data_IF_676957438617
#
_entry.id   IF_676957438617
#
_cell.length_a   1.000
_cell.length_b   1.000
_cell.length_c   1.000
_cell.angle_alpha   90.00
_cell.angle_beta   90.00
_cell.angle_gamma   90.00
#
_symmetry.space_group_name_H-M   'P 1'
#
loop_
_entity.id
_entity.type
_entity.pdbx_description
1 polymer ?
#
# COMPACT_ATOMS: atom_id res chain seq x y z
N UNK A 1 14.71 69.08 42.20
CA UNK A 1 14.48 67.67 42.48
C UNK A 1 13.46 66.93 42.13
N UNK A 2 13.61 67.33 41.01
CA UNK A 2 12.13 66.34 39.92
C UNK A 2 13.18 66.18 37.89
N UNK A 3 14.05 65.98 38.26
CA UNK A 3 14.99 65.97 36.76
C UNK A 3 15.37 64.46 36.17
N UNK A 4 15.31 63.54 37.20
CA UNK A 4 15.65 62.21 37.30
C UNK A 4 14.84 61.64 36.57
N UNK A 5 13.25 61.60 36.64
CA UNK A 5 12.63 60.46 36.21
C UNK A 5 12.05 60.32 35.02
N UNK A 6 12.07 62.15 34.61
CA UNK A 6 11.93 62.25 32.78
C UNK A 6 12.83 61.11 31.65
N UNK A 7 14.38 61.11 32.44
CA UNK A 7 15.20 60.30 31.24
C UNK A 7 15.14 58.92 31.44
N UNK A 8 15.04 58.24 32.74
CA UNK A 8 14.33 57.18 32.63
C UNK A 8 13.02 56.53 32.02
N UNK A 9 12.37 57.39 32.34
CA UNK A 9 10.97 57.20 31.18
C UNK A 9 11.03 57.20 29.53
N UNK A 10 12.12 57.68 28.94
CA UNK A 10 12.59 57.98 28.11
C UNK A 10 13.58 57.02 27.19
N UNK A 11 14.16 56.77 28.48
CA UNK A 11 14.98 55.09 27.98
C UNK A 11 14.52 54.45 27.62
N UNK A 12 13.71 53.80 28.89
CA UNK A 12 12.32 52.83 28.63
C UNK A 12 11.69 52.62 27.66
N UNK A 13 11.13 54.03 27.04
CA UNK A 13 10.14 53.76 25.57
C UNK A 13 11.01 53.28 24.61
N UNK A 14 12.20 54.16 24.39
CA UNK A 14 13.50 53.87 23.13
C UNK A 14 13.71 52.92 23.14
N UNK A 15 13.92 51.62 24.39
CA UNK A 15 14.25 50.52 24.38
C UNK A 15 13.19 49.40 24.15
N UNK A 16 12.00 49.57 24.81
CA UNK A 16 10.53 49.25 24.15
C UNK A 16 10.62 49.71 22.26
N UNK A 17 10.54 50.20 22.10
CA UNK A 17 10.29 50.74 20.57
C UNK A 17 11.52 50.40 19.24
N UNK A 18 12.57 49.83 20.30
CA UNK A 18 14.19 49.29 19.51
C UNK A 18 13.11 47.36 19.21
N UNK A 19 12.47 47.29 20.68
CA UNK A 19 12.27 45.74 20.11
C UNK A 19 11.27 45.20 19.66
N UNK A 20 10.32 46.15 18.94
CA UNK A 20 9.23 45.87 18.59
C UNK A 20 9.16 45.08 17.58
N UNK A 21 10.30 45.50 16.56
CA UNK A 21 10.18 45.33 14.99
C UNK A 21 11.14 43.74 15.22
N UNK A 22 11.74 43.48 15.83
CA UNK A 22 12.14 41.97 16.32
C UNK A 22 11.52 41.15 16.64
N UNK A 23 10.63 41.51 17.50
CA UNK A 23 9.28 41.05 18.10
C UNK A 23 8.07 40.65 16.80
N UNK A 24 7.85 41.65 15.79
CA UNK A 24 7.05 41.38 15.11
C UNK A 24 7.79 40.79 13.87
N UNK A 25 8.82 40.63 13.40
CA UNK A 25 9.65 40.08 12.66
C UNK A 25 9.71 38.21 13.22
N UNK A 26 9.71 38.03 14.47
CA UNK A 26 9.77 36.87 15.03
C UNK A 26 8.58 35.94 14.97
N UNK A 27 7.09 37.13 14.90
CA UNK A 27 5.65 36.27 14.76
C UNK A 27 5.52 35.94 13.73
N UNK A 28 6.11 37.25 12.37
CA UNK A 28 6.54 36.76 10.88
C UNK A 28 6.83 35.57 10.58
N UNK A 29 8.23 35.34 11.35
CA UNK A 29 8.94 34.38 10.71
C UNK A 29 8.07 33.01 11.02
N UNK A 30 8.09 32.96 12.67
CA UNK A 30 6.83 31.63 12.73
C UNK A 30 5.65 31.26 12.35
N UNK A 31 4.77 32.62 11.94
CA UNK A 31 3.45 32.62 10.61
C UNK A 31 3.73 32.30 9.30
N UNK A 32 5.02 32.66 8.81
CA UNK A 32 5.46 32.00 7.36
C UNK A 32 5.95 30.63 7.73
N UNK A 33 6.98 30.18 8.81
CA UNK A 33 7.13 28.92 8.69
C UNK A 33 5.95 27.73 9.19
N UNK A 34 5.15 28.28 9.77
CA UNK A 34 3.73 27.51 10.20
C UNK A 34 2.91 27.41 8.80
N UNK A 35 3.25 28.22 7.83
CA UNK A 35 2.44 28.62 6.65
C UNK A 35 3.21 27.73 5.27
N UNK A 36 4.55 27.52 5.29
CA UNK A 36 5.27 26.57 4.65
C UNK A 36 4.70 24.95 5.24
N UNK A 37 4.82 24.92 6.20
CA UNK A 37 4.39 23.71 7.02
C UNK A 37 3.40 22.83 6.61
N UNK A 38 2.38 23.93 6.49
CA UNK A 38 0.80 23.70 6.12
C UNK A 38 0.89 23.13 4.15
N UNK A 39 2.57 23.89 3.07
CA UNK A 39 2.13 23.22 2.04
C UNK A 39 2.75 21.87 1.80
N UNK A 40 3.26 21.24 2.95
CA UNK A 40 3.99 20.25 3.34
C UNK A 40 2.73 18.79 2.86
N UNK A 41 1.49 19.75 3.33
CA UNK A 41 -0.08 18.89 3.35
C UNK A 41 -0.21 18.06 1.93
N UNK A 42 0.13 18.95 0.68
CA UNK A 42 0.33 18.45 -0.58
C UNK A 42 1.10 17.13 -0.62
N UNK A 43 2.27 17.01 -0.17
CA UNK A 43 3.33 15.95 -0.41
C UNK A 43 2.61 14.76 0.62
N UNK A 44 2.38 15.56 1.89
CA UNK A 44 1.30 13.96 2.93
C UNK A 44 0.13 13.72 1.90
N UNK A 45 -0.51 14.26 1.15
CA UNK A 45 -1.82 13.81 0.74
C UNK A 45 -1.18 13.35 -0.85
N UNK A 46 -0.04 13.00 -1.20
CA UNK A 46 0.49 12.75 -2.41
C UNK A 46 1.33 11.41 -1.93
N UNK A 47 1.69 10.89 -0.82
CA UNK A 47 2.22 10.11 0.29
C UNK A 47 0.71 8.98 0.35
N UNK A 48 -0.35 9.97 1.04
CA UNK A 48 -0.94 9.22 1.17
C UNK A 48 -2.21 8.42 0.14
N UNK A 49 -2.03 8.93 -1.36
CA UNK A 49 -2.56 8.38 -2.56
C UNK A 49 -1.52 7.39 -2.67
N UNK A 50 -0.40 7.19 -2.29
CA UNK A 50 0.41 5.64 -2.62
C UNK A 50 0.42 4.77 -1.39
N UNK A 51 -0.48 4.69 -0.35
CA UNK A 51 -0.98 3.88 0.73
C UNK A 51 -1.35 2.52 -0.16
N UNK A 52 -0.93 1.76 -0.06
CA UNK A 52 -2.02 0.34 -0.34
C UNK A 52 -2.99 0.38 0.36
N UNK A 53 -4.50 0.37 -0.88
CA UNK A 53 -5.65 0.26 -0.62
C UNK A 53 -5.77 -1.37 -0.23
N UNK A 54 -4.81 -2.24 -0.32
CA UNK A 54 -5.06 -3.62 0.21
C UNK A 54 -5.86 -3.54 1.93
N UNK A 55 -6.73 -4.25 1.70
CA UNK A 55 -7.93 -4.56 3.04
C UNK A 55 -7.17 -5.81 3.41
N UNK A 56 -6.75 -5.55 4.92
CA UNK A 56 -6.59 -6.58 5.91
C UNK A 56 -7.46 -6.97 6.15
N UNK A 57 -8.02 -8.16 5.86
CA UNK A 57 -9.94 -8.35 6.12
C UNK A 57 -9.14 -9.32 8.12
N UNK A 58 -8.23 -9.05 8.14
CA UNK A 58 -7.96 -9.88 9.51
C UNK A 58 -7.69 -11.22 10.01
N UNK A 59 -8.57 -11.84 10.81
CA UNK A 59 -9.15 -13.53 10.97
C UNK A 59 -10.12 -13.59 10.05
N UNK A 60 -10.09 -14.29 9.11
CA UNK A 60 -10.98 -15.17 8.13
C UNK A 60 -11.78 -16.30 9.13
N UNK A 61 -12.94 -16.21 9.11
CA UNK A 61 -13.88 -16.96 9.82
C UNK A 61 -14.51 -18.55 8.96
N UNK A 62 -14.36 -17.86 7.28
CA UNK A 62 -14.56 -19.03 6.58
C UNK A 62 -13.52 -20.20 6.38
N UNK A 63 -14.35 -21.34 6.52
CA UNK A 63 -13.66 -22.55 6.45
C UNK A 63 -14.25 -23.41 4.67
N UNK A 64 -13.50 -24.32 5.00
CA UNK A 64 -13.29 -25.44 3.91
C UNK A 64 -15.37 -25.51 3.98
N UNK A 65 -15.82 -25.94 4.72
CA UNK A 65 -17.26 -26.59 5.15
C UNK A 65 -18.12 -25.55 4.46
N UNK A 66 -18.14 -24.61 4.56
CA UNK A 66 -18.54 -22.98 3.79
C UNK A 66 -18.94 -22.92 2.44
N UNK A 67 -17.88 -23.87 1.85
CA UNK A 67 -17.79 -23.49 0.27
C UNK A 67 -18.34 -25.06 -0.13
N UNK A 68 -19.20 -24.78 -0.89
CA UNK A 68 -19.66 -26.13 -1.61
C UNK A 68 -19.35 -26.55 -2.75
N UNK A 69 -19.35 -27.66 -2.91
CA UNK A 69 -18.20 -28.53 -3.71
C UNK A 69 -16.81 -28.11 -4.36
N UNK A 70 -15.93 -28.25 -5.08
CA UNK A 70 -14.83 -27.91 -5.41
C UNK A 70 -13.54 -28.93 -4.59
N UNK A 71 -13.97 -30.19 -4.08
CA UNK A 71 -13.55 -31.17 -3.48
C UNK A 71 -12.28 -31.70 -4.18
N UNK A 72 -11.89 -31.58 -5.68
CA UNK A 72 -10.27 -31.66 -6.20
C UNK A 72 -9.88 -30.04 -6.02
N UNK A 73 -10.43 -29.52 -5.72
CA UNK A 73 -9.67 -27.90 -5.34
C UNK A 73 -9.38 -28.00 -3.71
N UNK A 74 -10.02 -28.69 -3.33
CA UNK A 74 -10.06 -28.27 -1.51
C UNK A 74 -9.09 -28.89 -1.37
N UNK A 75 -8.36 -30.54 -1.71
CA UNK A 75 -7.85 -31.30 -1.91
C UNK A 75 -6.21 -31.12 -2.16
N UNK A 76 -6.33 -30.01 -3.16
CA UNK A 76 -5.23 -29.84 -3.75
C UNK A 76 -4.62 -28.44 -3.10
N UNK A 77 -5.93 -27.91 -2.49
CA UNK A 77 -4.91 -26.68 -1.31
C UNK A 77 -4.85 -27.35 -0.16
N UNK A 78 -5.04 -28.55 0.46
CA UNK A 78 -4.90 -28.92 1.99
C UNK A 78 -2.89 -29.36 1.60
N UNK A 79 -2.60 -29.25 0.78
CA UNK A 79 -0.99 -29.27 0.86
C UNK A 79 -0.41 -27.45 0.96
N UNK A 80 -1.09 -26.78 0.36
CA UNK A 80 -0.53 -25.42 0.55
C UNK A 80 -0.87 -24.62 2.05
N UNK A 81 -2.40 -25.36 2.62
CA UNK A 81 -2.62 -25.15 3.94
C UNK A 81 -1.54 -25.85 5.19
N UNK A 82 -1.22 -27.26 4.80
CA UNK A 82 -0.12 -27.90 5.84
C UNK A 82 1.19 -26.94 5.92
N UNK A 83 1.53 -26.15 4.35
CA UNK A 83 2.63 -25.28 4.50
C UNK A 83 2.74 -24.11 5.11
N UNK A 84 1.28 -23.30 5.41
CA UNK A 84 1.00 -22.54 5.95
C UNK A 84 0.70 -22.60 7.24
N UNK A 85 0.94 -23.57 7.94
CA UNK A 85 0.80 -24.08 9.18
C UNK A 85 2.01 -24.38 9.75
N UNK A 86 3.09 -25.01 9.19
CA UNK A 86 4.39 -26.04 9.22
C UNK A 86 5.33 -25.83 8.15
N UNK A 87 5.85 -24.01 8.22
CA UNK A 87 6.50 -24.02 7.11
C UNK A 87 8.21 -23.90 7.49
N UNK A 88 8.37 -24.67 8.55
CA UNK A 88 9.30 -24.78 9.06
C UNK A 88 9.64 -26.72 9.00
N UNK A 89 8.81 -27.41 8.76
CA UNK A 89 8.71 -28.70 8.59
C UNK A 89 9.33 -29.30 6.97
N UNK A 90 8.52 -28.30 5.87
CA UNK A 90 8.73 -28.19 5.03
C UNK A 90 10.05 -27.63 4.23
N UNK A 91 10.64 -26.57 4.81
CA UNK A 91 11.77 -26.22 4.58
C UNK A 91 13.10 -27.37 4.87
N UNK A 92 12.49 -27.77 5.85
CA UNK A 92 13.82 -28.75 6.68
C UNK A 92 13.59 -30.03 5.47
N UNK A 93 12.94 -30.42 4.69
CA UNK A 93 12.94 -31.53 3.80
C UNK A 93 13.02 -31.11 2.54
N UNK A 94 13.12 -29.54 2.47
CA UNK A 94 14.42 -29.05 1.29
C UNK A 94 12.92 -28.96 0.37
N UNK A 95 11.60 -29.07 0.50
CA UNK A 95 10.44 -29.03 -0.64
C UNK A 95 10.11 -27.86 -1.09
N UNK A 96 10.30 -27.41 -2.23
CA UNK A 96 10.12 -26.14 -3.16
C UNK A 96 8.27 -26.06 -2.43
N UNK A 97 7.77 -25.00 -2.00
CA UNK A 97 6.84 -24.88 -2.52
C UNK A 97 6.09 -23.53 -3.15
N UNK A 98 4.81 -23.89 -3.82
CA UNK A 98 4.86 -22.12 -4.59
C UNK A 98 4.21 -21.28 -3.87
N UNK A 99 5.04 -20.61 -4.30
CA UNK A 99 4.98 -19.28 -4.00
C UNK A 99 2.88 -18.27 -4.25
N UNK A 100 2.90 -19.02 -5.60
CA UNK A 100 1.66 -18.04 -6.06
C UNK A 100 1.11 -19.27 -6.54
N UNK A 101 -0.44 -19.12 -6.49
CA UNK A 101 -1.49 -19.88 -7.00
C UNK A 101 -2.52 -19.27 -8.20
N UNK A 102 -2.64 -19.57 -9.32
CA UNK A 102 -3.56 -19.26 -10.07
C UNK A 102 -4.70 -19.98 -9.89
N UNK A 103 -5.87 -19.12 -9.32
CA UNK A 103 -7.41 -19.20 -9.52
C UNK A 103 -8.27 -19.23 -10.79
N UNK A 104 -8.38 -20.21 -11.46
CA UNK A 104 -9.40 -19.82 -12.79
C UNK A 104 -10.29 -20.32 -12.84
N UNK A 105 -11.45 -19.59 -13.83
CA UNK A 105 -12.72 -19.98 -13.57
C UNK A 105 -14.20 -18.96 -13.77
N UNK A 106 -14.96 -19.06 -14.24
CA UNK A 106 -15.90 -18.53 -14.59
C UNK A 106 -16.38 -17.13 -13.59
N UNK A 107 -16.95 -16.39 -13.65
CA UNK A 107 -17.59 -15.18 -12.46
C UNK A 107 -18.51 -16.05 -11.99
N UNK A 108 -18.36 -15.67 -10.39
CA UNK A 108 -19.69 -16.87 -9.97
C UNK A 108 -19.32 -17.49 -8.78
N UNK A 109 -17.95 -18.76 -9.24
CA UNK A 109 -17.83 -20.09 -9.19
C UNK A 109 -17.26 -19.88 -7.79
N UNK A 110 -16.80 -19.07 -7.22
CA UNK A 110 -16.22 -18.73 -5.95
C UNK A 110 -15.27 -18.52 -5.32
N UNK A 111 -14.38 -18.39 -6.52
CA UNK A 111 -12.64 -18.59 -6.39
C UNK A 111 -12.39 -17.53 -5.08
N UNK A 112 -12.77 -15.92 -4.98
CA UNK A 112 -12.91 -15.81 -3.99
C UNK A 112 -13.09 -16.31 -2.56
N UNK A 113 -13.94 -17.08 -2.34
CA UNK A 113 -14.74 -17.86 -0.98
C UNK A 113 -13.79 -18.80 -0.76
N UNK A 114 -13.15 -19.55 -1.99
CA UNK A 114 -12.09 -20.85 -1.73
C UNK A 114 -10.54 -20.45 -1.21
N UNK A 115 -10.60 -18.96 -1.81
CA UNK A 115 -9.54 -18.35 -1.31
C UNK A 115 -9.61 -17.82 0.13
N UNK A 116 -10.70 -17.49 0.49
CA UNK A 116 -11.08 -17.23 2.09
C UNK A 116 -11.26 -18.03 3.00
N UNK A 117 -11.11 -19.17 2.24
CA UNK A 117 -11.43 -20.21 3.35
C UNK A 117 -10.24 -21.08 3.32
N UNK A 118 -9.30 -21.23 2.59
CA UNK A 118 -7.68 -21.11 2.70
C UNK A 118 -7.56 -20.62 4.03
N UNK A 119 -7.36 -19.52 3.79
CA UNK A 119 -6.66 -18.18 5.17
C UNK A 119 -7.40 -18.44 6.27
N UNK A 120 -8.58 -19.07 6.38
CA UNK A 120 -9.46 -19.61 7.35
C UNK A 120 -8.77 -20.81 7.97
N UNK A 121 -8.64 -21.73 7.27
CA UNK A 121 -7.84 -23.23 7.49
C UNK A 121 -6.98 -22.77 8.04
N UNK A 122 -5.99 -22.61 7.32
CA UNK A 122 -4.55 -22.59 7.94
C UNK A 122 -4.40 -21.15 8.87
N UNK A 123 -5.26 -20.81 9.42
CA UNK A 123 -5.11 -19.64 10.52
C UNK A 123 -4.27 -18.00 10.49
N UNK A 124 -3.92 -18.01 8.93
CA UNK A 124 -2.95 -16.84 8.38
C UNK A 124 -3.80 -15.36 8.02
N UNK A 125 -3.11 -14.28 8.12
CA UNK A 125 -3.98 -13.20 7.32
C UNK A 125 -4.17 -13.17 6.43
N UNK A 126 -5.09 -12.45 5.83
CA UNK A 126 -5.89 -12.44 4.71
C UNK A 126 -5.62 -10.85 3.96
N UNK A 127 -5.14 -10.81 2.96
CA UNK A 127 -4.86 -9.38 2.03
C UNK A 127 -5.77 -9.73 0.88
N UNK A 128 -6.83 -8.98 0.36
CA UNK A 128 -7.37 -8.65 -0.28
C UNK A 128 -6.95 -6.95 -1.10
N UNK A 129 -6.87 -7.49 -2.19
CA UNK A 129 -6.70 -6.47 -3.23
C UNK A 129 -7.16 -6.57 -4.46
N UNK A 130 -7.66 -5.46 -5.52
CA UNK A 130 -8.12 -5.78 -6.90
C UNK A 130 -6.91 -5.37 -7.63
N UNK A 131 -6.97 -5.79 -9.04
CA UNK A 131 -6.24 -5.69 -9.85
C UNK A 131 -5.86 -4.42 -10.63
N UNK A 132 -7.01 -4.02 -10.73
CA UNK A 132 -7.85 -2.87 -10.82
C UNK A 132 -6.87 -1.57 -10.52
N UNK A 133 -6.59 -1.85 -8.38
CA UNK A 133 -5.83 -0.84 -8.17
C UNK A 133 -4.33 -0.63 -8.12
N UNK A 134 -3.85 -1.71 -8.73
CA UNK A 134 -2.74 -1.53 -9.68
C UNK A 134 -2.69 -0.52 -11.36
N UNK A 135 -3.61 -0.40 -11.38
CA UNK A 135 -3.80 -0.06 -13.17
C UNK A 135 -4.19 2.04 -12.45
N UNK A 136 -3.40 2.03 -12.27
CA UNK A 136 -3.75 4.00 -12.06
C UNK A 136 -3.69 4.96 -12.89
N UNK A 137 -4.05 5.91 -13.24
CA UNK A 137 -3.98 6.88 -14.02
C UNK A 137 -1.97 7.93 -13.80
N UNK A 138 -1.51 7.78 -12.88
CA UNK A 138 -0.25 8.34 -12.48
C UNK A 138 0.80 7.43 -12.50
N UNK A 139 1.69 7.80 -13.29
CA UNK A 139 3.16 6.57 -13.61
C UNK A 139 3.88 6.34 -12.32
N UNK A 140 4.18 5.62 -11.98
CA UNK A 140 4.42 5.17 -10.64
C UNK A 140 3.89 4.38 -9.36
N UNK A 141 2.52 4.92 -9.37
CA UNK A 141 1.86 5.03 -7.66
C UNK A 141 1.07 3.61 -8.03
N UNK A 142 0.87 2.98 -9.17
CA UNK A 142 0.61 1.47 -8.94
C UNK A 142 1.68 0.42 -8.20
N UNK A 143 2.90 0.70 -8.88
CA UNK A 143 3.92 0.21 -8.30
C UNK A 143 4.43 -0.15 -7.11
N UNK A 144 3.94 1.43 -6.60
CA UNK A 144 4.42 1.67 -4.99
C UNK A 144 3.47 1.21 -4.18
N UNK A 145 2.21 1.10 -4.43
CA UNK A 145 1.51 0.15 -3.62
C UNK A 145 1.27 -1.31 -3.96
N UNK A 146 1.94 -1.71 -5.12
CA UNK A 146 2.06 -3.31 -5.07
C UNK A 146 3.32 -3.58 -3.55
N UNK A 147 4.66 -2.64 -4.01
CA UNK A 147 5.35 -2.93 -2.82
C UNK A 147 4.91 -2.63 -1.54
N UNK A 148 4.15 -1.76 -1.46
CA UNK A 148 3.67 -1.63 0.38
C UNK A 148 2.90 -2.91 0.37
N UNK A 149 1.95 -3.17 -0.16
CA UNK A 149 1.22 -4.12 0.19
C UNK A 149 2.25 -5.57 0.57
N UNK A 150 2.99 -6.31 -0.54
CA UNK A 150 4.05 -6.96 -0.15
C UNK A 150 5.20 -6.62 1.30
N UNK A 151 5.28 -5.24 1.56
CA UNK A 151 6.12 -4.92 2.66
C UNK A 151 5.51 -5.28 3.93
N UNK A 152 3.86 -5.01 3.71
CA UNK A 152 3.46 -5.06 4.84
C UNK A 152 2.91 -7.12 5.11
N UNK A 153 2.81 -7.44 4.29
CA UNK A 153 2.35 -8.63 4.15
C UNK A 153 3.84 -9.29 4.71
N UNK A 154 4.74 -8.94 4.20
CA UNK A 154 6.66 -9.68 4.94
C UNK A 154 6.10 -9.86 6.09
N UNK A 155 5.90 -8.25 7.15
CA UNK A 155 5.80 -8.19 8.41
C UNK A 155 4.53 -9.21 9.25
N UNK A 156 3.93 -9.59 8.48
CA UNK A 156 3.11 -10.48 9.29
C UNK A 156 3.33 -11.96 8.71
N UNK A 157 4.04 -12.31 7.61
CA UNK A 157 4.44 -13.61 7.27
C UNK A 157 3.60 -14.92 8.47
N UNK A 158 3.65 -16.20 8.11
CA UNK A 158 2.81 -16.55 7.00
C UNK A 158 1.53 -16.00 6.67
N UNK A 159 1.19 -15.42 5.38
CA UNK A 159 0.18 -14.47 5.35
C UNK A 159 0.04 -14.42 3.65
N UNK A 160 -1.76 -14.76 3.50
CA UNK A 160 -2.32 -14.83 1.71
C UNK A 160 -2.67 -13.51 1.38
N UNK A 161 -1.95 -13.35 -0.04
CA UNK A 161 -2.39 -12.13 -0.56
C UNK A 161 -3.23 -12.27 -1.63
N UNK A 162 -4.36 -11.81 -1.65
CA UNK A 162 -5.48 -12.39 -2.96
C UNK A 162 -5.28 -10.99 -3.89
N UNK A 163 -5.12 -11.26 -4.77
CA UNK A 163 -5.35 -10.41 -6.07
C UNK A 163 -6.54 -10.89 -6.89
N UNK A 164 -7.66 -9.81 -6.75
CA UNK A 164 -8.82 -10.13 -7.99
C UNK A 164 -8.65 -9.79 -8.81
N UNK A 165 -9.27 -10.10 -10.30
CA UNK A 165 -9.45 -9.37 -11.32
C UNK A 165 -7.89 -9.16 -12.26
N UNK A 166 -7.25 -9.87 -11.82
CA UNK A 166 -5.55 -9.84 -11.97
C UNK A 166 -5.71 -9.78 -13.56
N UNK A 167 -6.46 -10.02 -14.39
CA UNK A 167 -6.10 -9.61 -15.75
C UNK A 167 -6.78 -8.20 -16.26
N UNK A 168 -6.74 -7.28 -15.60
CA UNK A 168 -7.06 -5.94 -15.41
C UNK A 168 -5.43 -4.95 -16.00
N UNK A 169 -4.44 -6.10 -14.58
CA UNK A 169 -3.47 -5.32 -14.84
C UNK A 169 -3.01 -5.81 -16.27
N UNK A 170 -3.12 -6.95 -16.78
CA UNK A 170 -2.67 -7.56 -17.93
C UNK A 170 -3.59 -5.84 -19.34
N UNK A 171 -4.63 -5.86 -19.57
CA UNK A 171 -5.18 -4.93 -20.08
C UNK A 171 -5.02 -3.36 -19.99
N UNK A 172 -4.08 -3.01 -18.94
CA UNK A 172 -3.84 -2.09 -19.59
C UNK A 172 -2.11 -1.74 -20.10
N UNK A 173 -1.74 -2.81 -19.77
CA UNK A 173 -0.16 -2.67 -20.83
C UNK A 173 -0.47 -2.74 -22.24
N UNK A 174 -1.45 -3.25 -22.65
CA UNK A 174 -1.89 -3.09 -24.58
C UNK A 174 -3.04 -1.87 -24.23
N UNK A 175 -3.22 -0.92 -23.35
CA UNK A 175 -4.24 0.22 -24.23
C UNK A 175 -3.21 1.53 -24.45
N UNK A 176 -1.78 1.29 -23.60
CA UNK A 176 -0.92 2.91 -23.69
C UNK A 176 0.32 2.60 -25.17
N UNK A 177 -0.45 2.73 -26.42
CA UNK A 177 0.98 3.00 -27.75
C UNK A 177 1.13 4.44 -27.15
N UNK A 178 1.38 5.43 -26.13
CA UNK A 178 1.98 6.76 -26.18
C UNK A 178 3.08 6.25 -25.89
N UNK A 179 4.12 5.50 -25.17
CA UNK A 179 5.63 5.12 -24.59
C UNK A 179 5.97 4.47 -26.24
N UNK A 180 6.31 5.28 -26.96
CA UNK A 180 6.83 4.76 -28.36
C UNK A 180 8.02 3.74 -27.99
N UNK A 181 8.31 2.74 -28.57
CA UNK A 181 9.73 1.64 -28.20
C UNK A 181 9.27 0.52 -27.92
N UNK A 182 8.65 -0.66 -29.06
CA UNK A 182 8.98 -1.62 -29.06
C UNK A 182 8.05 -2.53 -29.80
N UNK A 183 7.51 -2.06 -31.23
CA UNK A 183 6.75 -2.91 -31.94
C UNK A 183 7.11 -3.63 -32.69
N UNK A 184 9.06 -4.17 -32.34
CA UNK A 184 9.52 -4.98 -32.87
C UNK A 184 9.81 -6.33 -32.32
N UNK A 185 8.77 -6.72 -30.93
CA UNK A 185 8.89 -8.10 -29.87
C UNK A 185 7.28 -8.27 -30.72
N UNK A 186 6.76 -8.04 -31.30
CA UNK A 186 5.28 -8.80 -31.34
C UNK A 186 5.33 -9.08 -32.57
N UNK A 187 6.69 -8.77 -33.84
CA UNK A 187 6.50 -9.30 -34.96
C UNK A 187 7.60 -9.94 -34.95
N UNK A 188 8.68 -10.71 -33.84
CA UNK A 188 9.01 -11.52 -33.80
C UNK A 188 8.17 -13.08 -32.89
N UNK A 189 6.67 -13.34 -32.89
CA UNK A 189 6.24 -14.15 -32.30
C UNK A 189 5.30 -14.80 -32.93
N UNK A 190 5.30 -13.99 -34.17
CA UNK A 190 4.24 -14.42 -34.83
C UNK A 190 5.08 -15.45 -36.34
N UNK A 191 6.37 -15.58 -36.24
CA UNK A 191 7.34 -16.53 -37.27
C UNK A 191 7.67 -17.47 -36.51
N UNK A 192 6.64 -18.48 -36.36
CA UNK A 192 7.28 -20.04 -35.81
C UNK A 192 5.91 -21.35 -35.84
#
# INVERSE_FOLDING_TARGET
LTIVDADASNIFLETVASIIPFILFAVFAVWMLNRMNGANGANAKAFEFSKSRAKLEGKIRVRFNDVAGCDEEKQEMAEIIDYLKYPKKFEKMGARIPKGILLSGHPGTGKTLLAKAVAGEANVPFYSISGSDFVEMFVGVGASRVRDVFHQAKEKSPCIIFIDEIDAVGRARSKNPAMGGNDERENTLDRK
#
